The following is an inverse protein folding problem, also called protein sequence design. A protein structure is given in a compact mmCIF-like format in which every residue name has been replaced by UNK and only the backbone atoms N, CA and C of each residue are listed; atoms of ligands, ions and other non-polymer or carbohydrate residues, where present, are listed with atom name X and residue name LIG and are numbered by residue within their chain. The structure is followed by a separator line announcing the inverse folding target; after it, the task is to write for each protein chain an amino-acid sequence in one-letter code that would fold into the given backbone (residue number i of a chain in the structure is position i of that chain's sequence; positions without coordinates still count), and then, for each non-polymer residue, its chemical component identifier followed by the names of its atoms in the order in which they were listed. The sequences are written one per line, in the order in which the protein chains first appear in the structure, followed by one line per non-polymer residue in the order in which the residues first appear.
data_IF_757254958731
#
_entry.id   IF_757254958731
#
_cell.length_a   1.000
_cell.length_b   1.000
_cell.length_c   1.000
_cell.angle_alpha   90.00
_cell.angle_beta   90.00
_cell.angle_gamma   90.00
#
_symmetry.space_group_name_H-M   'P 1'
#
loop_
_entity.id
_entity.type
_entity.pdbx_description
1 polymer ?
#
# COMPACT_ATOMS: atom_id res chain seq x y z
N UNK A 1 -15.93 -39.76 -75.54
CA UNK A 1 -16.80 -38.96 -76.75
C UNK A 1 -17.91 -37.80 -75.71
N UNK A 2 -18.25 -37.01 -76.39
CA UNK A 2 -19.44 -36.64 -76.31
C UNK A 2 -20.81 -37.13 -75.41
N UNK A 3 -21.34 -35.77 -74.85
CA UNK A 3 -21.52 -34.79 -74.33
C UNK A 3 -22.71 -34.67 -73.36
N UNK A 4 -22.76 -33.45 -72.77
CA UNK A 4 -24.11 -32.39 -72.26
C UNK A 4 -25.18 -32.94 -72.03
N UNK A 5 -25.55 -32.84 -70.70
CA UNK A 5 -26.32 -31.81 -70.18
C UNK A 5 -26.55 -30.54 -69.77
N UNK A 6 -27.31 -29.50 -69.62
CA UNK A 6 -26.92 -28.28 -68.53
C UNK A 6 -27.81 -27.21 -68.63
N UNK A 7 -28.28 -27.26 -67.40
CA UNK A 7 -29.36 -25.91 -66.51
C UNK A 7 -28.85 -25.95 -65.16
N UNK A 8 -28.80 -24.39 -65.72
CA UNK A 8 -28.22 -23.03 -63.97
C UNK A 8 -29.83 -22.77 -63.61
N UNK A 9 -29.64 -22.46 -62.63
CA UNK A 9 -28.76 -21.61 -61.45
C UNK A 9 -29.99 -21.79 -60.38
N UNK A 10 -29.36 -22.29 -59.13
CA UNK A 10 -30.21 -20.99 -58.10
C UNK A 10 -29.21 -20.94 -56.81
N UNK A 11 -29.42 -19.63 -56.74
CA UNK A 11 -28.57 -18.57 -55.97
C UNK A 11 -29.39 -18.59 -54.39
N UNK A 12 -28.68 -18.90 -53.85
CA UNK A 12 -29.15 -19.11 -52.55
C UNK A 12 -27.87 -18.23 -51.74
N UNK A 13 -27.53 -16.74 -51.67
CA UNK A 13 -27.18 -15.91 -50.72
C UNK A 13 -27.29 -15.96 -49.51
N UNK A 14 -26.55 -16.92 -48.75
CA UNK A 14 -26.73 -16.97 -47.02
C UNK A 14 -25.70 -16.03 -46.71
N UNK A 15 -26.28 -15.34 -45.94
CA UNK A 15 -25.47 -14.27 -45.01
C UNK A 15 -25.18 -14.42 -44.05
N UNK A 16 -23.71 -15.32 -44.05
CA UNK A 16 -23.57 -15.98 -42.61
C UNK A 16 -23.18 -14.51 -41.44
N UNK A 17 -24.37 -14.18 -40.84
CA UNK A 17 -23.84 -13.52 -39.83
C UNK A 17 -23.12 -13.78 -38.77
N UNK A 18 -22.27 -13.27 -38.88
CA UNK A 18 -20.98 -13.26 -37.84
C UNK A 18 -21.53 -12.67 -36.17
N UNK A 19 -22.11 -13.73 -35.83
CA UNK A 19 -22.40 -14.01 -34.35
C UNK A 19 -20.91 -12.86 -33.38
N UNK A 20 -21.21 -11.82 -33.15
CA UNK A 20 -20.40 -11.52 -32.22
C UNK A 20 -20.98 -12.21 -31.06
N UNK A 21 -19.83 -13.15 -30.89
CA UNK A 21 -19.84 -14.02 -29.68
C UNK A 21 -19.83 -12.65 -28.29
N UNK A 22 -20.58 -11.84 -27.77
CA UNK A 22 -20.74 -11.39 -26.59
C UNK A 22 -20.71 -12.47 -25.73
N UNK A 23 -18.70 -12.18 -25.47
CA UNK A 23 -18.14 -12.88 -24.78
C UNK A 23 -18.45 -12.42 -23.02
N UNK A 24 -19.76 -12.98 -22.34
CA UNK A 24 -19.99 -12.13 -20.97
C UNK A 24 -18.86 -12.55 -19.82
N UNK A 25 -17.95 -11.73 -20.32
CA UNK A 25 -16.79 -11.44 -19.31
C UNK A 25 -17.60 -11.17 -17.60
N UNK A 26 -17.83 -12.04 -17.17
CA UNK A 26 -18.32 -12.25 -15.38
C UNK A 26 -17.35 -10.84 -14.59
N UNK A 27 -18.66 -9.72 -15.04
CA UNK A 27 -18.05 -8.60 -13.90
C UNK A 27 -17.99 -9.29 -12.50
N UNK A 28 -16.47 -9.12 -11.59
CA UNK A 28 -16.09 -9.07 -10.53
C UNK A 28 -17.31 -8.92 -9.44
N UNK A 29 -17.25 -9.81 -8.47
CA UNK A 29 -18.26 -9.16 -7.02
C UNK A 29 -18.76 -7.94 -6.91
N UNK A 30 -17.79 -7.42 -6.67
CA UNK A 30 -17.35 -5.84 -5.70
C UNK A 30 -17.64 -4.97 -7.24
N UNK A 31 -17.40 -5.02 -8.31
CA UNK A 31 -17.75 -4.13 -9.44
C UNK A 31 -19.04 -4.25 -9.56
N UNK A 32 -19.49 -5.10 -9.27
CA UNK A 32 -21.11 -5.37 -9.11
C UNK A 32 -21.68 -4.91 -7.92
N UNK A 33 -21.18 -4.99 -7.32
CA UNK A 33 -21.93 -4.40 -6.01
C UNK A 33 -21.84 -2.78 -5.56
N UNK A 34 -21.12 -2.67 -6.49
CA UNK A 34 -21.05 -1.00 -6.39
C UNK A 34 -21.07 -0.28 -7.59
N UNK A 35 -21.89 -0.76 -8.30
CA UNK A 35 -22.63 -0.47 -9.74
C UNK A 35 -21.29 0.30 -10.88
N UNK A 36 -19.99 -0.46 -10.65
CA UNK A 36 -18.65 0.16 -11.37
C UNK A 36 -18.53 -0.44 -12.69
N UNK A 37 -18.53 0.26 -13.84
CA UNK A 37 -17.57 -1.36 -14.56
C UNK A 37 -16.46 -2.05 -14.04
N UNK A 38 -16.42 -3.26 -15.08
CA UNK A 38 -14.85 -3.84 -14.86
C UNK A 38 -13.48 -3.37 -14.38
N UNK A 39 -13.41 -2.32 -15.48
CA UNK A 39 -12.20 -1.63 -16.03
C UNK A 39 -11.95 -0.77 -14.26
N UNK A 40 -12.94 -0.32 -13.84
CA UNK A 40 -12.08 0.63 -12.20
C UNK A 40 -11.63 -0.54 -11.45
N UNK A 41 -11.67 -1.92 -11.70
CA UNK A 41 -10.90 -2.94 -10.78
C UNK A 41 -10.07 -3.18 -11.47
N UNK A 42 -9.81 -3.56 -13.00
CA UNK A 42 -9.20 -4.41 -13.51
C UNK A 42 -8.37 -3.70 -14.44
N UNK A 43 -7.48 -4.20 -15.18
CA UNK A 43 -6.88 -3.49 -16.48
C UNK A 43 -7.79 -3.72 -17.52
N UNK A 44 -8.39 -4.87 -17.82
CA UNK A 44 -9.06 -5.33 -18.68
C UNK A 44 -10.38 -6.22 -18.12
N UNK A 45 -11.47 -6.21 -18.50
CA UNK A 45 -12.24 -7.22 -18.10
C UNK A 45 -12.29 -9.01 -17.84
N UNK A 46 -11.98 -9.27 -16.15
CA UNK A 46 -11.70 -10.30 -15.82
C UNK A 46 -10.69 -10.75 -15.78
N UNK A 47 -9.78 -9.62 -16.29
CA UNK A 47 -8.00 -9.86 -16.14
C UNK A 47 -7.17 -9.63 -14.79
N UNK A 48 -5.83 -9.02 -14.63
CA UNK A 48 -5.04 -8.55 -13.43
C UNK A 48 -6.09 -7.00 -12.95
N UNK A 49 -5.84 -6.74 -11.62
CA UNK A 49 -6.18 -5.89 -11.01
C UNK A 49 -5.57 -4.46 -11.03
N UNK A 50 -6.29 -3.49 -11.61
CA UNK A 50 -5.24 -2.41 -11.06
C UNK A 50 -5.42 -1.54 -9.82
N UNK A 51 -4.52 -0.83 -9.81
CA UNK A 51 -4.13 -0.40 -8.30
C UNK A 51 -5.13 -0.37 -7.30
N UNK A 52 -6.23 0.51 -7.81
CA UNK A 52 -7.41 0.42 -6.76
C UNK A 52 -8.25 -1.06 -6.72
N UNK A 53 -8.63 -1.62 -7.99
CA UNK A 53 -8.79 -3.30 -7.62
C UNK A 53 -8.41 -3.78 -6.80
N UNK A 54 -7.04 -3.43 -6.80
CA UNK A 54 -6.27 -4.06 -5.27
C UNK A 54 -6.56 -3.52 -3.73
N UNK A 55 -6.79 -1.82 -3.83
CA UNK A 55 -7.49 -1.62 -2.59
C UNK A 55 -8.65 -2.34 -1.88
N UNK A 56 -9.64 -2.41 -3.26
CA UNK A 56 -11.06 -3.19 -3.12
C UNK A 56 -11.00 -5.01 -2.85
N UNK A 57 -9.47 -5.25 -3.22
CA UNK A 57 -9.81 -6.80 -2.60
C UNK A 57 -9.42 -7.06 -1.51
N UNK A 58 -8.43 -6.08 -0.45
CA UNK A 58 -7.69 -6.32 0.38
C UNK A 58 -8.15 -5.49 1.52
N UNK A 59 -8.97 -5.13 1.41
CA UNK A 59 -10.05 -4.27 2.44
C UNK A 59 -11.52 -4.25 2.60
N UNK A 60 -12.32 -5.15 1.30
CA UNK A 60 -13.51 -5.18 1.15
C UNK A 60 -14.40 -4.02 1.58
N UNK A 61 -13.63 -2.85 1.38
CA UNK A 61 -14.35 -1.12 0.88
C UNK A 61 -14.59 -1.26 -0.25
N UNK A 62 -15.58 0.37 -0.48
CA UNK A 62 -16.48 0.96 -1.93
C UNK A 62 -15.47 1.90 -2.22
N UNK A 63 -15.88 2.19 -3.40
CA UNK A 63 -15.84 3.43 -4.25
C UNK A 63 -14.96 4.69 -3.41
N UNK A 64 -15.99 5.60 -2.76
CA UNK A 64 -16.34 5.97 -1.33
C UNK A 64 -15.24 6.22 -0.53
N UNK A 65 -14.59 4.64 -0.50
CA UNK A 65 -13.05 5.00 0.90
C UNK A 65 -11.67 5.53 0.10
N UNK A 66 -12.03 5.05 -1.19
CA UNK A 66 -10.35 5.13 -2.22
C UNK A 66 -10.45 6.71 -2.39
N UNK A 67 -9.68 7.50 -1.63
CA UNK A 67 -8.77 9.04 -1.95
C UNK A 67 -8.39 8.72 -3.35
N UNK A 68 -9.42 8.64 -4.81
CA UNK A 68 -8.70 8.65 -5.95
C UNK A 68 -7.93 10.08 -6.23
N UNK A 69 -8.21 10.87 -5.89
CA UNK A 69 -7.63 12.45 -6.11
C UNK A 69 -6.00 11.92 -5.53
N UNK A 70 -5.97 11.77 -4.40
CA UNK A 70 -4.41 11.65 -3.65
C UNK A 70 -4.05 10.23 -4.31
N UNK A 71 -4.00 9.27 -4.51
CA UNK A 71 -3.77 7.98 -4.81
C UNK A 71 -3.28 7.71 -6.15
N UNK A 72 -4.40 8.81 -7.09
CA UNK A 72 -3.53 8.66 -8.63
C UNK A 72 -2.85 9.81 -8.87
N UNK A 73 -2.74 10.49 -8.17
CA UNK A 73 -1.46 11.29 -8.24
C UNK A 73 0.02 11.40 -7.81
N UNK A 74 -0.19 10.30 -6.59
CA UNK A 74 0.82 9.66 -6.10
C UNK A 74 0.93 8.16 -7.66
N UNK A 75 0.64 7.61 -8.08
CA UNK A 75 0.57 6.65 -8.59
C UNK A 75 1.32 7.36 -10.52
N UNK A 76 0.75 8.36 -9.99
CA UNK A 76 1.28 9.11 -11.90
C UNK A 76 0.11 8.74 -13.06
N UNK A 77 -1.24 9.05 -12.03
CA UNK A 77 -2.15 8.52 -13.33
C UNK A 77 -3.13 9.45 -12.83
N UNK A 78 -4.41 9.81 -14.17
CA UNK A 78 -5.57 10.82 -13.29
C UNK A 78 -6.45 9.86 -12.91
N UNK A 79 -7.22 10.88 -11.82
CA UNK A 79 -8.05 10.42 -11.17
C UNK A 79 -9.32 9.38 -11.95
N UNK A 80 -9.44 10.02 -13.35
CA UNK A 80 -10.72 9.23 -14.15
C UNK A 80 -9.95 8.31 -14.64
N UNK A 81 -8.79 7.51 -14.48
CA UNK A 81 -8.18 6.99 -15.46
C UNK A 81 -8.88 5.47 -15.34
N UNK A 82 -8.78 4.76 -15.82
CA UNK A 82 -9.49 3.02 -15.78
C UNK A 82 -9.27 2.23 -16.88
N UNK A 83 -8.89 0.91 -16.62
CA UNK A 83 -8.06 -0.18 -17.71
C UNK A 83 -7.17 0.23 -17.43
N UNK A 84 -6.35 -0.49 -18.81
CA UNK A 84 -5.16 0.35 -19.28
C UNK A 84 -4.92 1.72 -19.02
N UNK A 85 -5.30 2.83 -18.80
CA UNK A 85 -4.59 4.20 -17.96
C UNK A 85 -5.04 4.41 -16.96
N UNK A 86 -5.28 3.04 -16.41
CA UNK A 86 -5.31 3.32 -14.52
C UNK A 86 -3.80 2.33 -14.10
N UNK A 87 -2.75 2.32 -15.01
CA UNK A 87 -1.54 1.92 -14.89
C UNK A 87 -0.82 2.49 -14.53
N UNK A 88 -0.52 2.47 -13.34
CA UNK A 88 0.90 3.72 -12.71
C UNK A 88 1.80 3.99 -13.21
N UNK A 89 1.99 4.86 -13.46
CA UNK A 89 3.73 5.29 -13.87
C UNK A 89 4.64 5.30 -13.04
N UNK A 90 4.42 5.66 -11.82
CA UNK A 90 5.39 5.75 -10.39
C UNK A 90 5.76 3.81 -10.05
N UNK A 91 7.01 4.03 -10.19
CA UNK A 91 7.82 2.09 -10.41
C UNK A 91 7.60 1.63 -8.74
N UNK A 92 7.09 3.06 -7.97
CA UNK A 92 6.48 2.50 -6.33
C UNK A 92 5.16 2.00 -5.91
N UNK A 93 4.17 2.21 -6.98
CA UNK A 93 3.02 2.34 -6.83
C UNK A 93 2.84 0.79 -7.25
N UNK A 94 2.06 0.18 -6.72
CA UNK A 94 1.96 -1.68 -7.45
C UNK A 94 0.74 -1.18 -8.95
N UNK A 95 1.47 -1.60 -9.66
CA UNK A 95 0.48 -2.10 -10.70
C UNK A 95 1.34 -4.10 -10.51
N UNK A 96 0.13 -4.59 -11.05
CA UNK A 96 0.33 -5.96 -11.25
C UNK A 96 0.06 -7.27 -9.99
N UNK A 97 -0.35 -8.11 -10.08
CA UNK A 97 -1.22 -9.20 -9.67
C UNK A 97 -0.82 -9.46 -8.32
N UNK A 98 -0.19 -8.61 -7.47
CA UNK A 98 0.96 -9.13 -6.47
C UNK A 98 -0.40 -9.57 -5.10
N UNK A 99 -0.09 -10.68 -4.25
CA UNK A 99 -0.90 -10.46 -2.47
C UNK A 99 0.20 -8.98 -2.13
N UNK A 100 -1.30 -8.57 -1.64
CA UNK A 100 -0.83 -7.38 -0.84
C UNK A 100 -0.33 -8.08 0.66
N UNK A 101 0.20 -8.04 1.45
CA UNK A 101 1.45 -8.64 2.59
C UNK A 101 0.23 -7.88 3.77
N UNK A 102 -0.42 -8.86 4.81
CA UNK A 102 -0.86 -8.30 5.55
C UNK A 102 -0.73 -6.95 6.19
N UNK A 103 0.44 -6.44 7.01
CA UNK A 103 1.34 -5.54 7.41
C UNK A 103 0.69 -4.56 6.74
N UNK A 104 0.16 -4.55 5.14
CA UNK A 104 0.18 -3.40 4.31
C UNK A 104 -1.68 -2.97 3.58
N UNK A 105 -2.20 -3.72 4.87
CA UNK A 105 -4.10 -4.13 3.73
C UNK A 105 -4.42 -3.32 5.26
N UNK A 106 -3.70 -2.31 4.97
CA UNK A 106 -4.53 -0.66 6.02
C UNK A 106 -4.58 0.80 5.43
N UNK A 107 -5.51 1.15 5.95
CA UNK A 107 -5.95 2.41 5.07
C UNK A 107 -5.41 3.66 6.90
N UNK A 108 -4.86 4.21 6.72
CA UNK A 108 -4.27 5.35 7.73
C UNK A 108 -4.83 6.42 6.95
N UNK A 109 -4.87 7.77 8.55
CA UNK A 109 -4.98 8.97 8.19
C UNK A 109 -3.26 9.58 8.13
N UNK A 110 -2.79 10.21 6.80
CA UNK A 110 -1.69 10.83 7.04
C UNK A 110 -2.16 11.92 8.13
N UNK A 111 -0.67 12.68 8.47
CA UNK A 111 -0.71 13.97 8.89
C UNK A 111 -1.80 14.64 8.49
N UNK A 112 -2.11 15.14 7.34
CA UNK A 112 -3.10 15.94 6.84
C UNK A 112 -4.75 15.97 6.76
N UNK A 113 -4.54 14.37 7.62
CA UNK A 113 -6.46 13.61 7.80
C UNK A 113 -6.68 13.19 6.16
N UNK A 114 -5.96 13.03 5.35
CA UNK A 114 -5.72 12.47 4.15
C UNK A 114 -5.85 10.90 4.24
N UNK A 115 -6.68 9.86 3.42
CA UNK A 115 -6.30 8.17 3.50
C UNK A 115 -5.21 8.15 2.82
N UNK A 116 -4.04 7.56 3.11
CA UNK A 116 -3.43 6.61 2.72
C UNK A 116 -3.81 5.36 2.68
N UNK A 117 -3.43 4.25 2.22
CA UNK A 117 -3.12 2.89 2.00
C UNK A 117 -1.82 2.72 1.58
N UNK A 118 -1.81 1.71 2.86
CA UNK A 118 -0.33 1.19 3.12
C UNK A 118 0.00 0.16 2.01
N UNK A 119 -0.83 -0.45 1.35
CA UNK A 119 -0.39 -1.34 -0.42
C UNK A 119 0.49 -0.38 -1.24
N UNK A 120 0.37 0.57 -0.93
CA UNK A 120 1.52 1.35 -2.11
C UNK A 120 2.78 1.07 -1.46
N UNK A 121 3.61 0.88 -0.40
CA UNK A 121 4.35 0.65 0.33
C UNK A 121 5.24 -0.62 -0.34
N UNK A 122 4.41 -1.80 -0.88
CA UNK A 122 4.11 -3.59 -1.16
C UNK A 122 5.82 -3.54 -1.92
N UNK A 123 6.84 -4.21 -1.74
CA UNK A 123 7.87 -4.48 -2.40
C UNK A 123 8.93 -3.16 -1.35
N UNK A 124 8.65 -2.34 -0.79
CA UNK A 124 9.83 -1.59 -0.02
C UNK A 124 10.04 -2.50 1.33
N UNK A 125 11.28 -1.60 1.81
CA UNK A 125 11.85 -1.96 3.22
C UNK A 125 11.30 -0.88 4.09
N UNK A 126 10.45 -1.37 5.05
CA UNK A 126 9.51 -0.41 5.82
C UNK A 126 9.76 -0.37 7.39
N UNK A 127 10.16 0.77 7.53
CA UNK A 127 10.17 0.76 9.39
C UNK A 127 9.12 1.92 9.70
N UNK A 128 8.33 1.23 10.56
CA UNK A 128 6.87 1.90 11.20
C UNK A 128 7.47 2.30 12.26
N UNK A 129 7.22 3.54 12.86
CA UNK A 129 7.79 3.90 14.47
C UNK A 129 6.60 4.44 15.16
N UNK A 130 6.31 4.11 16.40
CA UNK A 130 5.31 5.47 16.97
C UNK A 130 6.21 6.34 17.62
N UNK A 131 5.86 7.59 17.27
CA UNK A 131 7.03 8.50 17.88
C UNK A 131 6.00 9.80 18.97
N UNK A 132 7.04 10.64 19.51
CA UNK A 132 6.39 11.66 20.31
C UNK A 132 7.28 12.64 20.33
N UNK A 133 6.47 13.85 20.37
CA UNK A 133 7.47 14.83 20.72
C UNK A 133 7.89 15.69 21.69
N UNK A 134 8.05 15.38 22.85
CA UNK A 134 8.02 15.42 24.18
C UNK A 134 8.58 14.48 24.87
N UNK A 135 9.27 13.48 24.28
CA UNK A 135 10.09 12.42 24.85
C UNK A 135 11.15 12.55 24.96
N UNK A 136 12.15 11.92 25.83
CA UNK A 136 13.64 12.13 25.85
C UNK A 136 14.26 11.14 24.59
N UNK A 137 13.52 10.42 24.17
CA UNK A 137 13.91 10.08 22.95
C UNK A 137 13.25 10.74 21.47
N UNK A 138 12.79 11.71 21.59
CA UNK A 138 12.16 12.84 20.29
C UNK A 138 13.71 12.89 19.48
N UNK A 139 14.81 13.44 19.87
CA UNK A 139 16.13 13.78 19.46
C UNK A 139 16.27 12.35 18.40
N UNK A 140 15.58 11.13 18.53
CA UNK A 140 15.90 10.09 17.28
C UNK A 140 15.26 10.40 15.93
N UNK A 141 14.48 11.61 15.90
CA UNK A 141 13.99 11.84 14.58
C UNK A 141 14.94 12.49 13.74
N UNK A 142 15.91 12.75 14.47
CA UNK A 142 17.08 13.48 12.99
C UNK A 142 18.07 12.10 12.71
N UNK A 143 18.04 10.85 13.39
CA UNK A 143 18.78 9.45 13.45
C UNK A 143 17.58 9.19 11.88
N UNK A 144 16.20 8.97 12.38
CA UNK A 144 15.62 8.77 11.61
C UNK A 144 15.48 9.26 10.10
N UNK A 145 15.67 10.80 9.98
CA UNK A 145 15.52 11.56 8.54
C UNK A 145 16.91 11.02 7.63
N UNK A 146 17.75 11.05 8.40
CA UNK A 146 19.63 10.83 8.35
C UNK A 146 19.33 9.37 7.35
N UNK A 147 18.41 8.46 7.96
CA UNK A 147 18.65 6.98 7.36
C UNK A 147 17.68 6.80 6.37
N UNK A 148 16.43 8.09 6.44
CA UNK A 148 15.64 7.63 5.40
C UNK A 148 16.30 8.67 4.35
N UNK A 149 16.58 9.99 4.05
CA UNK A 149 17.30 10.75 3.10
C UNK A 149 18.36 9.63 2.70
N UNK A 150 19.07 8.83 3.31
CA UNK A 150 20.04 7.91 2.87
C UNK A 150 19.46 6.76 1.83
N UNK A 151 18.32 6.36 2.22
CA UNK A 151 17.89 5.09 1.75
C UNK A 151 16.79 5.12 1.01
N UNK A 152 16.06 6.18 1.26
CA UNK A 152 14.23 6.29 0.24
C UNK A 152 14.72 5.65 -0.89
N UNK A 153 15.14 6.26 -2.04
CA UNK A 153 15.49 5.98 -3.39
C UNK A 153 16.29 4.78 -3.67
N UNK A 154 16.56 3.60 -2.64
CA UNK A 154 17.02 2.24 -2.67
C UNK A 154 15.81 1.46 -2.32
N UNK A 155 14.45 2.31 -1.96
CA UNK A 155 13.30 1.58 -1.64
C UNK A 155 13.02 1.04 -0.09
N UNK A 156 13.62 2.20 0.49
CA UNK A 156 13.09 2.36 2.23
C UNK A 156 12.40 3.45 2.14
N UNK A 157 11.51 3.29 3.49
CA UNK A 157 10.36 4.23 4.03
C UNK A 157 10.23 4.08 5.34
N UNK A 158 9.92 5.30 6.02
CA UNK A 158 9.44 4.93 7.40
C UNK A 158 8.63 5.96 7.54
N UNK A 159 7.42 5.18 8.25
CA UNK A 159 6.44 5.60 8.85
C UNK A 159 6.35 5.99 10.01
N UNK A 160 5.52 7.13 10.09
CA UNK A 160 5.97 8.16 11.69
C UNK A 160 4.58 8.11 12.11
N UNK A 161 4.15 7.76 13.03
CA UNK A 161 2.86 7.05 13.95
C UNK A 161 2.84 8.11 15.30
N UNK A 162 2.57 9.52 15.12
CA UNK A 162 2.33 10.16 16.91
C UNK A 162 0.99 9.29 17.90
N UNK A 163 2.06 9.32 18.79
CA UNK A 163 1.13 8.64 19.99
C UNK A 163 1.36 9.47 21.00
N UNK A 164 0.58 9.43 21.84
CA UNK A 164 -0.06 10.14 22.84
C UNK A 164 -0.33 9.06 24.51
N UNK A 165 0.08 7.98 23.76
CA UNK A 165 0.05 6.88 25.00
C UNK A 165 0.76 6.91 26.12
N UNK A 166 2.22 7.54 26.12
CA UNK A 166 3.11 7.23 26.65
C UNK A 166 3.60 8.43 27.66
N UNK A 167 3.26 8.35 28.60
CA UNK A 167 3.45 9.79 29.60
C UNK A 167 2.65 11.21 28.58
N UNK A 168 1.75 11.06 28.03
CA UNK A 168 1.41 12.30 27.35
C UNK A 168 1.90 13.11 26.51
N UNK A 169 3.44 13.00 26.26
CA UNK A 169 4.42 13.15 25.30
C UNK A 169 3.87 13.63 23.97
N UNK A 170 2.92 13.81 23.37
CA UNK A 170 2.43 13.57 22.27
C UNK A 170 1.01 14.90 22.22
N UNK A 171 1.10 15.80 23.30
CA UNK A 171 -0.18 16.40 23.59
C UNK A 171 -0.81 17.24 22.34
N UNK A 172 -0.05 17.67 21.52
CA UNK A 172 -0.60 18.42 20.33
C UNK A 172 -1.52 17.69 19.11
N UNK A 173 -1.67 18.50 18.24
CA UNK A 173 -2.81 18.08 17.45
C UNK A 173 -2.11 17.73 16.09
N UNK A 174 -2.77 16.51 14.66
CA UNK A 174 -1.96 16.48 13.74
C UNK A 174 -0.85 18.17 13.06
N UNK A 175 -1.32 19.26 13.14
CA UNK A 175 -0.99 19.92 12.94
C UNK A 175 0.05 20.98 13.53
N UNK A 176 -0.07 20.49 14.59
CA UNK A 176 1.16 21.06 15.92
C UNK A 176 1.80 19.75 15.41
N UNK A 177 1.86 18.86 15.53
CA UNK A 177 2.68 17.68 15.52
C UNK A 177 4.02 17.89 13.98
N UNK A 178 2.86 17.71 13.10
CA UNK A 178 3.84 18.40 11.76
C UNK A 178 4.55 19.77 12.17
N UNK A 179 3.84 20.82 12.51
CA UNK A 179 4.55 21.82 12.60
C UNK A 179 6.48 21.46 13.14
N UNK A 180 6.13 20.54 14.48
CA UNK A 180 7.06 20.40 15.03
C UNK A 180 8.34 19.82 14.68
N UNK A 181 7.98 18.38 13.69
CA UNK A 181 8.50 17.69 13.08
C UNK A 181 9.38 18.16 11.77
N UNK A 182 8.08 18.85 11.01
CA UNK A 182 9.01 19.64 10.19
C UNK A 182 9.80 20.70 10.22
N UNK A 183 9.83 21.36 11.56
CA UNK A 183 10.83 23.11 11.78
C UNK A 183 11.78 22.73 12.37
N UNK A 184 11.37 21.44 13.27
CA UNK A 184 12.90 21.37 14.78
C UNK A 184 13.79 20.04 13.94
N UNK A 185 12.96 18.92 13.06
CA UNK A 185 14.07 18.27 12.78
C UNK A 185 14.01 17.56 11.48
N UNK A 186 13.39 18.73 10.45
CA UNK A 186 13.00 18.83 8.91
C UNK A 186 12.32 17.24 8.64
N UNK A 187 12.01 16.55 9.15
CA UNK A 187 11.59 15.31 8.99
C UNK A 187 10.70 15.24 7.05
N UNK A 188 11.29 14.48 6.50
CA UNK A 188 10.75 14.50 4.99
C UNK A 188 9.97 12.73 4.91
N UNK A 189 9.99 12.15 6.08
CA UNK A 189 9.36 11.00 5.95
C UNK A 189 8.09 10.86 6.06
N UNK A 190 7.11 9.89 5.42
CA UNK A 190 5.57 10.30 5.74
C UNK A 190 5.01 10.07 7.15
N UNK A 191 4.55 11.06 7.76
CA UNK A 191 4.09 11.27 9.05
C UNK A 191 2.62 10.74 8.67
N UNK A 192 1.95 10.24 9.83
CA UNK A 192 0.84 9.90 10.40
C UNK A 192 -0.13 10.88 11.17
N UNK A 193 -1.85 11.01 10.85
CA UNK A 193 -2.61 11.27 11.85
C UNK A 193 -1.87 10.50 13.70
N UNK A 194 -2.07 11.31 14.32
CA UNK A 194 -1.75 10.77 15.83
C UNK A 194 -2.66 9.66 16.16
N UNK A 195 -2.17 8.46 16.68
CA UNK A 195 -2.90 7.69 17.00
C UNK A 195 -2.99 6.59 18.28
N UNK A 196 -3.81 5.84 18.89
CA UNK A 196 -3.47 4.68 19.91
C UNK A 196 -2.79 3.68 19.60
N UNK A 197 -1.57 3.33 20.52
CA UNK A 197 -0.92 2.68 20.26
C UNK A 197 -0.70 0.78 21.13
N UNK A 198 -1.67 1.27 22.00
CA UNK A 198 -2.23 0.59 23.31
C UNK A 198 -3.72 1.04 23.62
N UNK A 199 -3.74 -0.27 24.34
CA UNK A 199 -5.07 -0.19 24.89
C UNK A 199 -6.33 -0.55 23.62
N UNK A 200 -7.44 -0.52 24.65
CA UNK A 200 -8.81 -0.78 23.91
C UNK A 200 -8.90 -0.12 22.23
N UNK A 201 -8.40 1.12 22.28
CA UNK A 201 -8.87 1.93 21.18
C UNK A 201 -7.41 1.66 20.19
N UNK A 202 -6.67 1.04 20.40
CA UNK A 202 -5.24 0.67 20.20
C UNK A 202 -5.58 0.49 18.13
N UNK A 203 -4.91 1.33 17.58
CA UNK A 203 -5.50 1.19 16.03
C UNK A 203 -4.89 0.01 15.09
N UNK A 204 -6.02 0.05 14.28
CA UNK A 204 -5.92 -1.65 13.77
C UNK A 204 -4.16 -2.44 13.28
N UNK A 205 -3.66 -1.72 12.68
CA UNK A 205 -2.27 -1.82 12.21
C UNK A 205 -1.47 -1.88 13.53
N UNK A 206 -1.54 -1.56 14.95
CA UNK A 206 -0.72 -1.47 15.92
C UNK A 206 -1.31 -2.81 16.33
N UNK A 207 -2.92 -3.47 16.37
CA UNK A 207 -3.21 -4.14 16.64
C UNK A 207 -2.05 -5.93 16.01
N UNK A 208 -2.49 -5.56 14.89
CA UNK A 208 -1.45 -6.50 13.83
C UNK A 208 0.31 -6.41 14.47
N UNK A 209 0.50 -5.28 14.10
CA UNK A 209 1.73 -5.04 14.54
C UNK A 209 2.10 -6.17 16.27
N UNK A 210 1.56 -5.99 17.77
CA UNK A 210 1.51 -6.61 18.60
C UNK A 210 0.55 -7.81 18.64
N UNK A 211 0.02 -8.14 18.02
CA UNK A 211 -0.24 -9.60 17.92
C UNK A 211 0.84 -10.86 18.31
N UNK A 212 0.72 -11.57 19.01
CA UNK A 212 1.41 -12.91 19.28
C UNK A 212 1.15 -14.02 18.73
N UNK A 213 0.02 -13.90 18.01
CA UNK A 213 -0.47 -14.91 17.42
C UNK A 213 0.21 -14.91 16.51
N UNK A 214 -0.37 -14.05 15.43
CA UNK A 214 0.00 -13.52 13.92
C UNK A 214 1.23 -13.40 13.73
N UNK A 215 2.43 -13.01 14.89
CA UNK A 215 3.54 -12.80 14.72
C UNK A 215 3.99 -13.15 16.19
N UNK A 216 4.51 -14.37 16.50
CA UNK A 216 4.83 -15.15 18.06
C UNK A 216 6.35 -14.60 18.08
N UNK A 217 6.97 -13.88 17.04
CA UNK A 217 8.95 -13.86 17.05
C UNK A 217 8.14 -12.17 17.40
N UNK A 218 7.87 -11.01 17.29
CA UNK A 218 7.91 -9.73 17.16
C UNK A 218 6.16 -8.71 18.07
N UNK A 219 5.62 -9.97 18.14
CA UNK A 219 4.59 -9.44 18.72
C UNK A 219 4.52 -8.82 20.21
N UNK A 220 3.53 -8.45 21.37
CA UNK A 220 3.81 -7.92 22.69
C UNK A 220 3.67 -6.26 22.38
N UNK A 221 3.12 -6.25 23.81
CA UNK A 221 2.70 -4.74 24.15
C UNK A 221 4.19 -3.69 23.74
N UNK A 222 3.03 -2.46 23.06
CA UNK A 222 4.20 -1.43 22.95
C UNK A 222 4.86 -1.16 24.24
N UNK A 223 6.19 -0.78 24.55
CA UNK A 223 6.71 -0.37 26.22
C UNK A 223 6.58 1.30 26.09
N UNK A 224 7.05 1.68 24.90
CA UNK A 224 7.65 3.56 25.11
C UNK A 224 7.52 3.60 23.56
N UNK A 225 7.65 5.54 23.64
CA UNK A 225 7.85 6.15 22.68
C UNK A 225 8.88 5.63 21.97
N UNK A 226 8.68 5.38 20.28
CA UNK A 226 10.04 5.62 19.40
C UNK A 226 10.53 3.89 19.49
N UNK A 227 9.55 2.99 19.76
CA UNK A 227 9.57 1.33 19.52
C UNK A 227 9.56 1.28 17.90
N UNK A 228 9.81 0.50 17.30
CA UNK A 228 10.42 0.09 15.66
C UNK A 228 10.12 -1.24 15.30
N UNK A 229 9.36 -1.44 14.26
CA UNK A 229 9.04 -2.36 13.34
C UNK A 229 9.55 -2.36 11.99
N UNK A 230 10.56 -3.51 11.41
CA UNK A 230 11.27 -3.34 10.39
C UNK A 230 10.46 -4.56 9.44
N UNK A 231 10.02 -4.17 7.99
CA UNK A 231 9.48 -5.01 7.40
C UNK A 231 10.14 -5.22 6.00
N UNK A 232 10.08 -6.34 5.79
CA UNK A 232 10.92 -6.94 4.94
C UNK A 232 10.35 -6.44 3.21
N UNK A 233 10.84 -6.52 2.03
CA UNK A 233 10.22 -6.17 0.61
C UNK A 233 8.91 -7.20 0.18
N UNK A 234 8.97 -8.21 0.99
CA UNK A 234 7.89 -9.18 1.12
C UNK A 234 6.89 -9.03 2.02
N UNK A 235 7.08 -8.01 2.82
CA UNK A 235 5.91 -7.61 3.59
C UNK A 235 5.59 -8.32 5.08
N UNK A 236 7.08 -8.67 5.36
CA UNK A 236 6.90 -9.70 6.58
C UNK A 236 7.70 -8.84 7.66
N UNK A 237 7.15 -8.69 9.15
CA UNK A 237 7.89 -8.13 10.43
C UNK A 237 9.34 -9.04 10.34
N UNK A 238 10.32 -8.35 10.26
CA UNK A 238 11.90 -9.31 10.11
C UNK A 238 12.92 -8.61 11.39
N UNK A 239 12.08 -7.71 12.20
CA UNK A 239 12.72 -6.96 13.04
C UNK A 239 11.94 -6.15 13.82
N UNK A 240 12.18 -6.63 15.95
CA UNK A 240 11.57 -5.20 16.63
C UNK A 240 12.75 -4.37 17.45
N UNK A 241 12.49 -3.04 17.25
CA UNK A 241 13.88 -2.35 18.13
C UNK A 241 13.06 -1.83 18.75
N UNK A 242 13.39 -1.85 20.32
CA UNK A 242 13.05 -1.38 21.54
C UNK A 242 13.29 0.20 21.49
N UNK A 243 12.31 1.08 22.33
CA UNK A 243 12.07 2.39 22.21
C UNK A 243 13.86 3.32 22.29
N UNK A 244 14.54 2.82 23.47
CA UNK A 244 15.63 3.75 23.28
C UNK A 244 16.74 3.08 22.32
N UNK A 245 16.41 1.98 21.65
CA UNK A 245 17.50 1.76 20.98
C UNK A 245 17.83 2.93 19.82
N UNK A 246 18.61 3.65 19.50
CA UNK A 246 18.93 4.58 18.79
C UNK A 246 19.16 4.34 16.99
N UNK A 247 18.27 4.50 16.24
CA UNK A 247 18.13 4.17 14.58
C UNK A 247 19.39 4.45 14.00
N UNK A 248 20.29 5.02 14.53
CA UNK A 248 21.77 5.11 13.92
C UNK A 248 22.75 3.99 14.29
N UNK A 249 22.30 2.68 15.20
CA UNK A 249 22.90 2.12 15.94
C UNK A 249 23.32 1.08 14.36
N UNK A 250 23.94 0.12 14.57
CA UNK A 250 24.89 -0.89 14.00
C UNK A 250 24.19 -1.66 13.52
N UNK A 251 23.35 -2.34 14.64
CA UNK A 251 22.16 -3.12 14.08
C UNK A 251 21.01 -3.29 13.83
N UNK A 252 20.61 -2.08 14.23
CA UNK A 252 19.38 -1.15 12.86
C UNK A 252 19.93 -1.06 11.52
N UNK A 253 21.21 -0.40 11.26
CA UNK A 253 21.70 0.37 10.10
C UNK A 253 21.41 -1.23 9.16
N UNK A 254 22.72 -1.66 9.60
CA UNK A 254 22.80 -3.64 9.21
C UNK A 254 21.66 -4.25 8.60
N UNK A 255 20.65 -4.61 9.28
CA UNK A 255 18.94 -5.18 9.38
C UNK A 255 18.34 -4.15 8.14
N UNK A 256 18.13 -2.92 7.99
CA UNK A 256 17.67 -2.28 7.41
C UNK A 256 18.53 -2.17 5.64
N UNK A 257 20.23 -2.53 5.91
CA UNK A 257 20.82 -2.69 4.45
C UNK A 257 20.49 -4.20 4.27
N UNK A 258 20.93 -4.88 5.22
CA UNK A 258 20.14 -6.18 4.77
C UNK A 258 18.92 -6.78 3.86
N UNK A 259 17.93 -5.77 3.91
CA UNK A 259 16.54 -5.91 3.21
C UNK A 259 16.47 -5.26 2.37
N UNK A 260 17.23 -4.09 2.28
CA UNK A 260 17.80 -3.41 0.85
C UNK A 260 18.17 -4.12 -0.09
N UNK A 261 19.32 -5.23 0.12
CA UNK A 261 20.12 -6.15 -0.68
C UNK A 261 19.28 -7.26 -0.93
N UNK A 262 17.71 -7.19 -0.33
CA UNK A 262 17.16 -8.11 -0.71
C UNK A 262 16.17 -7.73 -2.07
N UNK A 263 16.09 -8.93 -3.15
CA UNK A 263 15.11 -8.85 -4.49
C UNK A 263 13.91 -8.48 -3.93
N UNK A 264 13.48 -7.29 -4.60
CA UNK A 264 12.07 -6.94 -4.35
C UNK A 264 11.12 -8.44 -4.97
N UNK A 265 10.18 -8.95 -4.21
CA UNK A 265 9.07 -9.80 -4.59
C UNK A 265 8.96 -10.03 -6.81
N UNK A 266 9.42 -10.31 -7.25
CA UNK A 266 9.02 -10.61 -8.59
C UNK A 266 7.09 -10.41 -8.45
N UNK A 267 6.85 -10.12 -9.56
CA UNK A 267 5.71 -9.80 -10.20
C UNK A 267 5.38 -11.14 -10.90
N UNK A 268 4.48 -11.83 -10.08
CA UNK A 268 3.80 -13.05 -10.35
C UNK A 268 3.60 -12.85 -11.99
N UNK A 269 3.96 -13.18 -12.53
CA UNK A 269 3.47 -13.34 -14.33
C UNK A 269 2.77 -14.57 -14.60
N UNK A 270 1.82 -15.19 -14.22
CA UNK A 270 0.39 -15.67 -14.76
C UNK A 270 -0.34 -15.26 -15.44
#
# INVERSE_FOLDING_TARGET
MIRTLRWLPALCVGLLLLGLGSQAHATPAFAKKENKPCVYCHVVPGGPRNFRGLYYATHNHSFADFDNEYEAKLAGVSPDAMGPDAKPTVADYPNVHVDVPPVLRFVMKDIDGNNVNLARYVGKVILIVNTASLCGNTPQYAALEQLYEKYKDKGFVILGFPSNDFGHQEPGDNQQIKQFCTSKYHVTFPMFSKIDVKGDTQAPLYKFLTDKETDPKFGGPIEWNFAKFLISRSGEIVARFPAGLSPAKPEVVAAIEHQLEQPAPSENTN
#
